data_IF_932372882352
#
_entry.id   IF_932372882352
#
_cell.length_a   1.000
_cell.length_b   1.000
_cell.length_c   1.000
_cell.angle_alpha   90.00
_cell.angle_beta   90.00
_cell.angle_gamma   90.00
#
_symmetry.space_group_name_H-M   'P 1'
#
loop_
_entity.id
_entity.type
_entity.pdbx_description
1 polymer ?
#
# COMPACT_ATOMS: atom_id res chain seq x y z
N UNK A 1 9.04 -47.85 27.26
CA UNK A 1 7.94 -48.44 28.34
C UNK A 1 8.33 -47.98 29.58
N UNK A 2 7.64 -47.99 30.11
CA UNK A 2 7.74 -47.12 31.64
C UNK A 2 8.61 -48.07 32.17
N UNK A 3 9.35 -47.81 33.63
CA UNK A 3 10.41 -48.58 34.23
C UNK A 3 9.46 -49.88 35.05
N UNK A 4 8.33 -49.69 35.71
CA UNK A 4 7.67 -50.20 36.60
C UNK A 4 6.56 -51.34 35.64
N UNK A 5 6.45 -51.50 33.99
CA UNK A 5 6.43 -52.38 33.06
C UNK A 5 7.75 -53.67 33.25
N UNK A 6 8.46 -52.97 33.14
CA UNK A 6 10.25 -53.93 32.90
C UNK A 6 9.98 -54.53 34.22
N UNK A 7 9.84 -54.01 35.41
CA UNK A 7 9.89 -54.69 36.75
C UNK A 7 8.47 -55.53 36.89
N UNK A 8 7.75 -55.22 36.41
CA UNK A 8 6.36 -56.60 36.33
C UNK A 8 7.42 -57.68 35.87
N UNK A 9 7.34 -57.83 34.11
CA UNK A 9 7.64 -58.76 33.20
C UNK A 9 8.88 -59.50 34.09
N UNK A 10 9.70 -58.73 34.63
CA UNK A 10 10.88 -59.46 35.05
C UNK A 10 10.51 -60.60 36.20
N UNK A 11 9.47 -60.05 37.45
CA UNK A 11 8.84 -60.70 38.24
C UNK A 11 7.85 -61.53 38.31
N UNK A 12 7.34 -61.99 36.89
CA UNK A 12 5.93 -62.93 36.69
C UNK A 12 6.74 -64.73 36.75
N UNK A 13 7.92 -64.67 36.32
CA UNK A 13 8.13 -66.02 37.16
C UNK A 13 8.23 -66.57 38.36
N UNK A 14 8.14 -65.72 38.91
CA UNK A 14 8.12 -65.70 40.27
C UNK A 14 6.67 -66.01 41.41
N UNK A 15 5.95 -65.13 40.46
CA UNK A 15 4.35 -64.82 40.78
C UNK A 15 3.74 -64.81 40.18
N UNK A 16 2.65 -66.04 39.56
CA UNK A 16 1.61 -66.82 38.69
C UNK A 16 0.25 -65.43 38.85
N UNK A 17 -0.10 -64.81 40.19
CA UNK A 17 -0.40 -64.11 40.48
C UNK A 17 -0.79 -62.67 39.49
N UNK A 18 0.14 -62.44 38.92
CA UNK A 18 0.37 -61.04 38.42
C UNK A 18 0.09 -61.02 37.07
N UNK A 19 -0.19 -62.11 36.66
CA UNK A 19 -0.86 -62.45 35.13
C UNK A 19 -1.91 -61.55 34.60
N UNK A 20 -2.84 -61.73 35.72
CA UNK A 20 -4.14 -60.59 35.48
C UNK A 20 -3.16 -59.29 35.87
N UNK A 21 -2.77 -58.82 36.33
CA UNK A 21 -2.37 -57.40 36.39
C UNK A 21 -1.53 -57.22 34.90
N UNK A 22 -1.14 -57.87 34.36
CA UNK A 22 -0.17 -57.76 33.03
C UNK A 22 -1.64 -57.79 32.08
N UNK A 23 -2.05 -58.62 32.01
CA UNK A 23 -3.66 -58.71 31.09
C UNK A 23 -4.52 -57.46 31.29
N UNK A 24 -4.94 -56.83 32.56
CA UNK A 24 -5.42 -55.41 32.89
C UNK A 24 -4.34 -54.02 32.23
N UNK A 25 -3.04 -54.51 32.75
CA UNK A 25 -2.14 -53.29 31.65
C UNK A 25 -1.67 -53.22 30.47
N UNK A 26 -1.96 -54.27 29.68
CA UNK A 26 -2.29 -54.76 28.20
C UNK A 26 -3.39 -54.10 27.42
N UNK A 27 -4.18 -54.37 28.32
CA UNK A 27 -5.83 -53.80 27.61
C UNK A 27 -5.80 -52.09 27.43
N UNK A 28 -4.93 -51.71 28.57
CA UNK A 28 -5.23 -50.56 29.14
C UNK A 28 -3.66 -49.32 27.93
N UNK A 29 -2.85 -50.37 28.22
CA UNK A 29 -1.99 -49.93 26.84
C UNK A 29 -2.55 -50.00 25.59
N UNK A 30 -3.10 -51.05 24.75
CA UNK A 30 -3.85 -50.55 23.83
C UNK A 30 -5.25 -49.78 23.32
N UNK A 31 -5.87 -49.26 24.71
CA UNK A 31 -6.93 -48.34 24.81
C UNK A 31 -5.80 -46.77 24.71
N UNK A 32 -4.65 -46.58 25.37
CA UNK A 32 -3.68 -45.43 25.60
C UNK A 32 -3.31 -45.49 24.17
N UNK A 33 -2.61 -47.02 23.35
CA UNK A 33 -2.21 -46.26 22.36
C UNK A 33 -3.46 -46.06 21.22
N UNK A 34 -4.68 -46.29 20.93
CA UNK A 34 -5.37 -46.23 20.15
C UNK A 34 -6.01 -44.37 20.41
N UNK A 35 -6.11 -43.98 21.81
CA UNK A 35 -6.24 -42.74 21.55
C UNK A 35 -4.79 -41.97 21.25
N UNK A 36 -3.72 -42.25 21.35
CA UNK A 36 -2.63 -41.62 20.99
C UNK A 36 -2.55 -42.01 19.04
N UNK A 37 -2.87 -42.62 18.44
CA UNK A 37 -3.45 -42.55 17.07
C UNK A 37 -4.10 -41.70 16.91
N UNK A 38 -5.41 -41.86 17.58
CA UNK A 38 -6.23 -40.53 17.53
C UNK A 38 -6.11 -38.94 17.67
N UNK A 39 -5.31 -39.16 18.68
CA UNK A 39 -4.56 -37.80 18.81
C UNK A 39 -3.69 -37.35 17.41
N UNK A 40 -3.02 -38.12 17.06
CA UNK A 40 -1.73 -38.37 15.78
C UNK A 40 -2.83 -37.57 14.45
N UNK A 41 -3.85 -38.09 14.27
CA UNK A 41 -4.61 -37.89 12.96
C UNK A 41 -5.37 -36.53 13.27
N UNK A 42 -5.82 -36.17 14.21
CA UNK A 42 -5.90 -34.73 14.50
C UNK A 42 -4.97 -33.62 14.26
N UNK A 43 -3.75 -33.74 15.31
CA UNK A 43 -2.65 -33.10 14.50
C UNK A 43 -2.36 -33.34 13.50
N UNK A 44 -2.07 -34.37 12.79
CA UNK A 44 -1.84 -34.70 11.43
C UNK A 44 -2.87 -33.24 10.52
N UNK A 45 -4.36 -33.76 10.85
CA UNK A 45 -5.04 -32.90 10.14
C UNK A 45 -4.79 -30.84 10.37
N UNK A 46 -5.05 -30.63 11.57
CA UNK A 46 -4.76 -29.14 12.29
C UNK A 46 -3.40 -28.94 11.38
N UNK A 47 -2.01 -29.89 11.34
CA UNK A 47 -1.37 -29.53 10.49
C UNK A 47 -1.26 -29.14 8.92
N UNK A 48 -2.14 -30.16 8.11
CA UNK A 48 -2.56 -29.95 6.66
C UNK A 48 -3.25 -28.41 6.76
N UNK A 49 -4.36 -28.23 7.80
CA UNK A 49 -4.83 -27.10 7.44
C UNK A 49 -3.78 -25.83 8.28
N UNK A 50 -3.13 -26.04 8.55
CA UNK A 50 -1.96 -25.04 8.70
C UNK A 50 -1.33 -24.71 7.23
N UNK A 51 -0.70 -25.81 6.96
CA UNK A 51 -0.10 -26.33 5.20
C UNK A 51 -0.77 -25.23 4.71
N UNK A 52 -1.85 -25.85 4.28
CA UNK A 52 -2.70 -24.74 3.17
C UNK A 52 -2.76 -23.35 3.79
N UNK A 53 -3.32 -23.06 5.06
CA UNK A 53 -2.72 -21.62 5.28
C UNK A 53 -1.22 -21.10 4.60
N UNK A 54 -0.14 -21.86 5.31
CA UNK A 54 0.93 -20.96 4.58
C UNK A 54 1.27 -20.62 2.84
N UNK A 55 0.95 -21.88 2.41
CA UNK A 55 1.08 -21.75 0.85
C UNK A 55 0.39 -20.83 -0.33
N UNK A 56 -1.14 -20.54 0.70
CA UNK A 56 -1.80 -19.12 0.42
C UNK A 56 -0.89 -17.82 0.83
N UNK A 57 0.32 -17.64 0.65
CA UNK A 57 0.46 -16.15 1.06
C UNK A 57 -0.59 -15.24 1.39
N UNK A 58 -0.80 -14.41 2.44
CA UNK A 58 -1.97 -13.45 2.64
C UNK A 58 -1.56 -13.08 1.29
N UNK A 59 -3.02 -12.86 0.58
CA UNK A 59 -2.97 -11.45 -0.52
C UNK A 59 -3.42 -10.42 0.55
N UNK A 60 -2.21 -9.30 0.73
CA UNK A 60 -2.30 -8.32 1.05
C UNK A 60 -3.94 -8.00 0.39
N UNK A 61 -4.72 -7.32 1.60
CA UNK A 61 -6.38 -7.67 1.51
C UNK A 61 -6.82 -6.86 0.58
N UNK A 62 -7.51 -7.14 -0.39
CA UNK A 62 -7.96 -7.14 -1.90
C UNK A 62 -9.22 -6.24 -1.65
N UNK A 63 -8.93 -4.79 -0.62
CA UNK A 63 -9.86 -3.73 -0.91
C UNK A 63 -9.42 -2.71 -1.90
N UNK A 64 -9.94 -3.17 -2.81
CA UNK A 64 -10.02 -2.23 -4.40
C UNK A 64 -9.94 -0.57 -3.43
N UNK A 65 -8.72 0.66 -3.89
CA UNK A 65 -8.82 1.58 -3.54
C UNK A 65 -9.42 2.25 -4.81
N UNK A 66 -10.19 3.65 -4.71
CA UNK A 66 -10.48 4.71 -6.41
C UNK A 66 -9.10 5.33 -6.07
N UNK A 67 -7.90 5.38 -5.65
CA UNK A 67 -6.96 6.08 -5.97
C UNK A 67 -5.81 4.50 -6.35
N UNK A 68 -6.03 3.76 -6.88
CA UNK A 68 -5.42 2.93 -7.22
C UNK A 68 -5.57 3.38 -9.01
N UNK A 69 -4.49 2.74 -9.03
CA UNK A 69 -4.14 2.99 -11.19
C UNK A 69 -4.81 1.84 -11.52
N UNK A 70 -4.36 0.60 -11.14
CA UNK A 70 -4.83 -0.73 -11.20
C UNK A 70 -5.84 -0.98 -9.73
N UNK A 71 -7.40 -0.77 -10.23
CA UNK A 71 -8.24 -1.25 -9.68
C UNK A 71 -7.79 -2.69 -8.82
N UNK A 72 -7.60 -2.91 -7.82
CA UNK A 72 -7.00 -4.05 -6.83
C UNK A 72 -5.64 -4.86 -7.32
N UNK A 73 -5.34 -4.20 -7.81
CA UNK A 73 -3.88 -4.14 -8.16
C UNK A 73 -3.46 -5.21 -9.44
N UNK A 74 -2.05 -6.16 -9.46
CA UNK A 74 -2.29 -7.27 -10.38
C UNK A 74 -1.22 -8.91 -10.04
N UNK A 75 -1.51 -9.88 -10.11
CA UNK A 75 -0.16 -10.80 -9.38
C UNK A 75 0.61 -11.01 -10.44
N UNK A 76 0.55 -10.77 -11.49
CA UNK A 76 2.05 -11.06 -12.81
C UNK A 76 2.28 -9.96 -13.19
N UNK A 77 3.26 -10.04 -13.96
CA UNK A 77 3.62 -9.30 -14.83
C UNK A 77 3.22 -9.40 -16.51
N UNK A 78 2.66 -10.59 -16.42
CA UNK A 78 1.71 -11.02 -17.33
C UNK A 78 0.42 -10.43 -17.48
N UNK A 79 -0.34 -10.27 -16.57
CA UNK A 79 -1.17 -9.40 -16.24
C UNK A 79 -1.43 -7.99 -16.61
N UNK A 80 0.40 -7.33 -15.89
CA UNK A 80 0.56 -6.48 -16.01
C UNK A 80 0.77 -5.51 -17.09
N UNK A 81 1.18 -6.72 -17.90
CA UNK A 81 1.32 -6.24 -19.54
C UNK A 81 0.19 -6.49 -20.33
N UNK A 82 -0.81 -7.24 -20.05
CA UNK A 82 -2.42 -7.25 -20.81
C UNK A 82 -2.82 -6.03 -20.33
N UNK A 83 -3.32 -5.54 -19.34
CA UNK A 83 -3.57 -4.11 -18.79
C UNK A 83 -2.99 -3.16 -19.62
N UNK A 84 -2.07 -3.32 -19.51
CA UNK A 84 -1.59 -2.36 -20.41
C UNK A 84 -1.63 -2.28 -22.02
N UNK A 85 -1.97 -3.30 -22.70
CA UNK A 85 -2.09 -3.53 -23.76
C UNK A 85 -3.36 -3.14 -23.71
N UNK A 86 -4.38 -3.44 -23.16
CA UNK A 86 -5.90 -2.99 -23.03
C UNK A 86 -6.30 -1.82 -22.61
N UNK A 87 -5.67 -1.14 -22.08
CA UNK A 87 -5.37 0.48 -21.21
C UNK A 87 -6.82 0.37 -20.74
N UNK A 88 -6.59 -0.62 -19.46
CA UNK A 88 -8.04 -0.59 -18.80
C UNK A 88 -7.41 -0.06 -17.72
N UNK A 89 -8.82 1.39 -17.38
CA UNK A 89 -8.57 2.34 -16.47
C UNK A 89 -7.42 3.22 -16.95
N UNK A 90 -7.09 3.69 -18.24
CA UNK A 90 -6.27 4.59 -18.61
C UNK A 90 -4.91 4.02 -18.55
N UNK A 91 -4.64 3.05 -17.88
CA UNK A 91 -3.26 2.49 -17.67
C UNK A 91 -2.06 2.60 -18.26
N UNK A 92 -2.16 2.36 -19.81
CA UNK A 92 -1.25 2.99 -20.45
C UNK A 92 -1.12 4.56 -21.30
N UNK A 93 -2.37 5.07 -21.17
CA UNK A 93 -2.02 6.48 -21.18
C UNK A 93 -0.76 7.23 -20.39
N UNK A 94 -1.22 6.84 -19.32
CA UNK A 94 -0.53 7.14 -17.95
C UNK A 94 1.00 6.97 -18.06
N UNK A 95 1.11 5.56 -18.62
CA UNK A 95 2.31 4.99 -18.41
C UNK A 95 2.94 5.81 -20.04
N UNK A 96 2.51 5.80 -20.92
CA UNK A 96 2.58 6.59 -22.26
C UNK A 96 3.59 8.02 -21.88
N UNK A 97 2.80 8.57 -20.77
CA UNK A 97 2.90 10.16 -20.67
C UNK A 97 4.53 10.16 -19.68
N UNK A 98 5.15 8.83 -19.17
CA UNK A 98 6.34 8.81 -18.80
C UNK A 98 7.19 8.45 -19.31
N UNK A 99 6.87 7.90 -20.69
CA UNK A 99 7.96 7.35 -21.34
C UNK A 99 7.94 5.83 -21.20
N UNK A 100 6.71 5.10 -20.71
CA UNK A 100 7.16 3.95 -20.12
C UNK A 100 5.97 3.10 -21.34
N UNK A 101 6.27 2.52 -22.09
CA UNK A 101 5.93 1.30 -23.07
C UNK A 101 5.46 -0.03 -22.42
N UNK A 102 4.62 -0.37 -22.85
CA UNK A 102 4.08 -1.86 -22.16
C UNK A 102 5.38 -2.93 -22.42
N UNK A 103 6.33 -2.96 -23.26
CA UNK A 103 7.65 -3.61 -23.60
C UNK A 103 8.42 -3.56 -22.59
N UNK A 104 8.69 -2.19 -21.91
CA UNK A 104 9.54 -2.12 -20.93
C UNK A 104 8.90 -2.55 -19.76
N UNK A 105 7.08 -2.73 -19.42
CA UNK A 105 6.68 -3.47 -18.15
C UNK A 105 7.25 -4.86 -18.50
N UNK A 106 6.90 -5.16 -19.94
CA UNK A 106 6.97 -6.73 -20.19
C UNK A 106 8.66 -7.34 -19.93
N UNK A 107 9.17 -6.23 -19.84
CA UNK A 107 11.04 -6.37 -19.46
C UNK A 107 11.37 -6.07 -17.83
N UNK A 108 10.15 -5.68 -17.12
CA UNK A 108 10.34 -5.50 -15.50
C UNK A 108 10.78 -6.93 -14.98
N UNK A 109 11.25 -6.60 -14.06
CA UNK A 109 11.72 -7.74 -13.12
C UNK A 109 11.17 -7.56 -11.07
N UNK A 110 10.53 -8.64 -11.00
CA UNK A 110 9.42 -8.20 -9.63
C UNK A 110 10.56 -7.96 -8.42
N UNK A 111 10.94 -7.23 -7.89
CA UNK A 111 11.49 -6.49 -6.84
C UNK A 111 10.52 -6.11 -5.37
N UNK A 112 11.38 -6.14 -4.15
CA UNK A 112 10.78 -5.71 -2.98
C UNK A 112 11.56 -4.10 -2.36
N UNK A 113 10.62 -3.01 -2.59
CA UNK A 113 10.72 -1.88 -2.23
C UNK A 113 10.21 -1.55 -0.54
N UNK A 114 11.41 -1.16 0.06
CA UNK A 114 10.64 0.08 1.38
C UNK A 114 10.52 1.42 0.83
N UNK A 115 9.39 1.86 1.66
CA UNK A 115 8.64 3.15 1.49
C UNK A 115 9.57 4.45 1.62
N UNK A 116 10.96 3.97 2.23
CA UNK A 116 11.97 5.01 2.41
C UNK A 116 13.11 4.67 1.47
N UNK A 117 13.51 3.70 0.54
CA UNK A 117 14.52 3.57 -0.08
C UNK A 117 14.75 4.69 -0.76
N UNK A 118 15.77 5.18 -1.29
CA UNK A 118 16.51 6.11 -2.00
C UNK A 118 16.15 6.89 -1.22
N UNK A 119 16.48 6.90 0.04
CA UNK A 119 16.34 8.22 1.03
C UNK A 119 15.13 8.87 1.11
N UNK A 120 14.25 8.47 1.15
CA UNK A 120 12.60 8.86 1.24
C UNK A 120 12.49 9.42 -0.16
N UNK A 121 12.65 9.23 -1.51
CA UNK A 121 12.82 10.02 -2.60
C UNK A 121 12.00 9.30 -3.41
N UNK A 122 11.08 8.19 -3.28
CA UNK A 122 9.97 7.45 -4.05
C UNK A 122 8.52 8.15 -3.98
N UNK A 123 8.71 8.84 -4.60
CA UNK A 123 7.36 9.35 -5.21
C UNK A 123 6.14 8.50 -5.92
N UNK A 124 5.17 7.82 -5.54
CA UNK A 124 3.87 6.89 -5.54
C UNK A 124 2.88 8.07 -6.18
N UNK A 125 2.45 7.88 -7.42
CA UNK A 125 0.92 7.94 -8.05
C UNK A 125 -0.02 7.56 -7.91
N UNK A 126 -1.38 8.37 -7.53
CA UNK A 126 -2.68 8.15 -7.66
C UNK A 126 -3.86 8.63 -8.18
N UNK A 127 -5.10 8.66 -7.89
CA UNK A 127 -6.29 9.09 -8.79
C UNK A 127 -6.66 10.05 -7.95
N UNK A 128 -6.69 9.98 -6.46
CA UNK A 128 -7.02 11.21 -5.88
C UNK A 128 -6.38 11.70 -4.55
N UNK A 129 -6.24 13.21 -4.43
CA UNK A 129 -5.55 13.91 -3.59
C UNK A 129 -5.75 13.60 -2.09
N UNK A 130 -4.59 13.94 -1.58
CA UNK A 130 -5.21 13.60 0.00
C UNK A 130 -4.14 14.67 1.00
N UNK A 131 -3.26 15.61 0.26
CA UNK A 131 -2.49 16.55 1.45
C UNK A 131 -1.50 15.86 1.82
N UNK A 132 -0.82 15.10 1.52
CA UNK A 132 0.31 14.12 1.79
C UNK A 132 1.63 15.11 1.44
N UNK A 133 2.62 14.30 2.46
CA UNK A 133 3.74 15.01 2.13
C UNK A 133 4.18 14.59 0.61
N UNK A 134 4.66 15.91 -0.04
CA UNK A 134 5.60 16.20 -1.68
C UNK A 134 4.02 15.99 -2.66
N UNK A 135 2.53 15.63 -2.26
CA UNK A 135 2.27 16.08 -3.13
C UNK A 135 1.82 16.55 -4.07
N UNK A 136 2.07 16.47 -5.12
CA UNK A 136 1.84 17.65 -6.76
C UNK A 136 1.35 16.56 -7.74
N UNK A 137 0.26 17.43 -8.17
CA UNK A 137 -0.65 16.94 -8.93
C UNK A 137 -0.09 17.22 -10.71
N UNK A 138 -0.05 16.14 -11.56
CA UNK A 138 -0.32 15.80 -12.66
C UNK A 138 -0.91 15.58 -13.66
N UNK A 139 -1.32 16.38 -15.01
CA UNK A 139 -2.41 16.04 -15.64
C UNK A 139 -1.86 15.90 -16.74
N UNK A 140 -2.72 14.06 -16.79
CA UNK A 140 -2.69 13.28 -18.18
C UNK A 140 -3.89 13.22 -19.27
N UNK A 141 -4.06 14.12 -20.07
CA UNK A 141 -5.10 14.72 -20.62
C UNK A 141 -5.74 15.16 -20.18
N UNK A 142 -7.23 14.99 -19.49
CA UNK A 142 -8.10 15.33 -19.38
C UNK A 142 -8.33 15.02 -17.69
N UNK A 143 -7.42 14.20 -17.30
CA UNK A 143 -7.47 13.71 -15.38
C UNK A 143 -6.21 13.95 -14.88
N UNK A 144 -6.29 14.65 -13.88
CA UNK A 144 -5.39 14.88 -12.77
C UNK A 144 -5.12 13.93 -11.92
N UNK A 145 -4.05 13.40 -11.80
CA UNK A 145 -3.32 12.77 -10.89
C UNK A 145 -2.21 12.98 -10.05
N UNK A 146 -2.02 12.64 -8.74
CA UNK A 146 -1.25 12.93 -7.30
C UNK A 146 -0.04 12.28 -7.53
N UNK A 147 0.98 12.68 -7.64
CA UNK A 147 2.23 11.81 -7.28
C UNK A 147 2.35 12.93 -5.20
N UNK A 148 2.48 11.57 -4.80
CA UNK A 148 3.36 11.99 -3.33
C UNK A 148 4.16 11.17 -2.77
N UNK A 149 4.67 11.31 -1.74
CA UNK A 149 6.35 10.83 -1.10
C UNK A 149 5.43 9.37 -0.59
N UNK A 150 5.98 8.33 -0.54
CA UNK A 150 5.44 6.64 -0.66
C UNK A 150 5.91 6.75 0.88
N UNK A 151 6.33 6.69 1.42
CA UNK A 151 6.22 6.52 3.01
C UNK A 151 5.52 7.67 3.62
N UNK A 152 4.59 8.81 3.12
CA UNK A 152 4.00 9.48 3.88
C UNK A 152 2.59 8.63 4.08
N UNK A 153 2.31 7.51 3.39
CA UNK A 153 1.61 6.66 3.71
C UNK A 153 2.09 5.74 5.47
N UNK A 154 3.03 5.82 5.69
CA UNK A 154 3.58 4.80 7.04
C UNK A 154 2.38 5.51 8.31
N UNK A 155 1.96 5.22 8.45
CA UNK A 155 1.01 5.40 10.30
C UNK A 155 1.90 5.26 11.66
N UNK A 156 2.94 4.32 11.26
CA UNK A 156 3.30 3.64 12.54
C UNK A 156 4.90 4.13 13.13
N UNK A 157 5.73 5.02 12.43
CA UNK A 157 7.25 4.80 12.33
C UNK A 157 8.01 3.78 11.30
N UNK A 158 7.52 3.16 11.19
CA UNK A 158 8.58 2.00 10.29
C UNK A 158 8.25 1.61 8.65
N UNK A 159 9.51 1.99 8.30
CA UNK A 159 8.53 1.84 6.44
C UNK A 159 7.94 0.33 5.79
N UNK A 160 6.90 0.76 5.07
CA UNK A 160 5.78 0.03 4.81
C UNK A 160 6.61 -0.72 3.65
N UNK A 161 6.97 -1.88 3.19
CA UNK A 161 7.54 -2.56 2.24
C UNK A 161 6.22 -3.31 1.15
N UNK A 162 6.71 -3.25 -0.02
CA UNK A 162 5.95 -3.35 -1.66
C UNK A 162 6.47 -4.16 -2.27
N UNK A 163 6.15 -5.70 -2.89
CA UNK A 163 6.21 -6.25 -3.91
C UNK A 163 5.74 -5.16 -5.11
N UNK A 164 6.65 -4.80 -6.02
CA UNK A 164 6.94 -4.30 -7.49
C UNK A 164 7.57 -4.43 -8.62
N UNK A 165 7.10 -4.24 -9.95
CA UNK A 165 7.88 -4.52 -10.91
C UNK A 165 8.81 -3.27 -10.86
N UNK A 166 10.15 -4.00 -11.47
CA UNK A 166 11.55 -2.48 -11.53
C UNK A 166 11.24 -2.51 -12.86
N UNK A 167 11.48 -1.16 -13.74
CA UNK A 167 11.84 -1.17 -14.81
C UNK A 167 12.43 0.18 -15.33
N UNK A 168 12.70 0.40 -16.49
CA UNK A 168 13.37 1.55 -17.05
C UNK A 168 12.59 1.77 -18.44
N UNK A 169 12.26 3.26 -17.86
CA UNK A 169 11.32 3.88 -19.50
C UNK A 169 12.95 3.97 -20.16
N UNK A 170 12.16 4.75 -21.79
CA UNK A 170 12.70 4.93 -23.30
C UNK A 170 13.47 5.87 -22.61
N UNK A 171 13.41 7.01 -21.64
CA UNK A 171 13.95 8.37 -21.38
C UNK A 171 15.64 7.66 -20.38
N UNK A 172 15.77 6.32 -19.88
CA UNK A 172 16.53 5.80 -18.92
C UNK A 172 16.01 5.99 -17.71
N UNK A 173 14.62 6.92 -17.25
CA UNK A 173 14.30 6.81 -15.92
C UNK A 173 13.57 5.74 -15.34
N UNK A 174 14.70 5.36 -14.54
CA UNK A 174 13.57 4.06 -13.38
C UNK A 174 12.47 4.30 -12.56
N UNK A 175 11.35 2.92 -12.80
CA UNK A 175 10.03 3.17 -12.60
C UNK A 175 9.87 1.88 -11.77
N UNK A 176 8.72 1.96 -11.14
CA UNK A 176 8.25 0.82 -10.19
C UNK A 176 6.65 0.62 -10.22
N UNK A 177 5.71 -0.11 -10.29
CA UNK A 177 4.56 -0.22 -10.03
C UNK A 177 3.88 -1.61 -9.30
N UNK A 178 3.45 -0.96 -8.31
CA UNK A 178 3.30 -1.88 -7.33
C UNK A 178 2.43 -2.80 -7.55
N UNK A 179 2.08 -3.75 -6.97
CA UNK A 179 1.61 -5.07 -7.29
C UNK A 179 -0.28 -4.90 -6.73
N UNK A 180 -0.41 -4.10 -5.82
CA UNK A 180 -1.38 -4.36 -4.56
C UNK A 180 -2.30 -3.09 -5.71
N UNK A 181 -1.94 -2.95 -6.28
CA UNK A 181 -2.62 -0.90 -6.95
C UNK A 181 -2.26 -0.64 -8.10
N UNK A 182 -1.20 -1.44 -8.87
CA UNK A 182 -0.68 -0.37 -10.00
C UNK A 182 -0.07 0.54 -10.21
N UNK A 183 0.02 1.39 -8.56
CA UNK A 183 0.75 2.79 -8.95
C UNK A 183 1.52 2.90 -8.83
N UNK A 184 2.32 3.41 -9.73
CA UNK A 184 3.45 3.98 -10.49
C UNK A 184 4.81 4.61 -9.18
N UNK A 185 5.77 3.94 -8.72
CA UNK A 185 6.34 4.60 -8.41
C UNK A 185 7.93 5.29 -8.89
N UNK A 186 8.36 6.85 -8.74
CA UNK A 186 9.13 6.97 -9.44
C UNK A 186 10.46 7.05 -8.28
N UNK A 187 12.18 7.34 -8.49
CA UNK A 187 12.90 7.63 -7.77
C UNK A 187 12.99 9.20 -8.32
N UNK A 188 12.63 10.14 -7.57
CA UNK A 188 12.25 11.61 -7.64
C UNK A 188 10.90 12.46 -7.99
N UNK A 189 10.62 13.19 -8.29
CA UNK A 189 9.57 14.04 -8.91
C UNK A 189 9.75 13.06 -10.75
N UNK A 190 9.17 12.69 -11.34
CA UNK A 190 9.39 12.26 -12.88
C UNK A 190 9.66 13.21 -13.89
N UNK A 191 10.62 13.30 -14.86
CA UNK A 191 10.42 14.96 -15.33
C UNK A 191 8.81 14.70 -16.61
N UNK A 192 8.49 15.99 -16.96
CA UNK A 192 7.14 16.02 -17.55
C UNK A 192 7.74 15.25 -19.09
N UNK A 193 6.52 14.63 -19.66
CA UNK A 193 6.83 14.27 -21.05
C UNK A 193 7.82 14.93 -22.23
N UNK A 194 8.50 14.32 -22.77
CA UNK A 194 9.54 14.56 -24.12
C UNK A 194 8.52 15.31 -24.52
N UNK A 195 9.28 16.67 -25.21
CA UNK A 195 7.94 17.10 -26.07
C UNK A 195 7.46 16.78 -27.17
N UNK A 196 6.87 16.36 -27.93
CA UNK A 196 6.17 15.21 -29.24
C UNK A 196 7.50 16.45 -30.33
N UNK A 197 7.49 15.12 -31.23
CA UNK A 197 8.43 15.81 -32.54
C UNK A 197 7.43 16.30 -33.08
N UNK A 198 7.80 17.81 -33.54
CA UNK A 198 7.39 18.69 -34.10
C UNK A 198 8.50 18.68 -35.99
N UNK A 199 7.93 17.29 -36.78
CA UNK A 199 8.05 16.90 -37.72
C UNK A 199 7.87 18.62 -38.48
N UNK A 200 8.76 19.04 -39.46
CA UNK A 200 8.65 20.58 -40.00
C UNK A 200 7.80 20.00 -41.09
N UNK A 201 6.02 20.08 -41.12
CA UNK A 201 5.58 19.86 -42.04
C UNK A 201 5.80 20.72 -43.05
N UNK A 202 5.48 20.08 -44.39
CA UNK A 202 5.40 20.67 -45.66
C UNK A 202 4.51 21.43 -46.07
N UNK A 203 5.02 22.96 -45.86
CA UNK A 203 4.17 24.16 -46.24
C UNK A 203 3.76 24.08 -47.96
N UNK A 204 2.64 24.21 -48.13
CA UNK A 204 2.39 24.13 -49.73
C UNK A 204 1.99 25.83 -50.15
N UNK A 205 3.18 25.95 -51.25
CA UNK A 205 3.06 27.95 -50.98
C UNK A 205 3.34 27.74 -53.04
N UNK A 206 2.59 28.43 -53.57
CA UNK A 206 3.02 28.77 -55.16
C UNK A 206 3.91 28.50 -55.72
N UNK A 207 3.94 26.77 -56.03
CA UNK A 207 4.54 26.36 -57.92
C UNK A 207 5.81 26.46 -57.53
N UNK A 208 6.41 26.41 -57.26
CA UNK A 208 8.25 26.20 -57.76
C UNK A 208 8.51 25.50 -56.41
N UNK A 209 9.24 24.27 -56.76
CA UNK A 209 10.59 23.55 -55.26
C UNK A 209 11.80 24.87 -55.30
N UNK A 210 12.03 25.03 -54.39
CA UNK A 210 13.62 25.44 -53.74
C UNK A 210 14.19 24.63 -53.69
N UNK A 211 15.52 24.44 -53.18
CA UNK A 211 16.63 23.89 -52.47
C UNK A 211 16.86 24.21 -51.92
N UNK A 212 17.41 23.95 -50.25
CA UNK A 212 17.97 25.03 -49.72
C UNK A 212 19.53 25.01 -49.85
N UNK A 213 20.03 26.15 -49.64
CA UNK A 213 21.80 25.95 -50.14
C UNK A 213 22.33 25.54 -49.15
N UNK A 214 22.43 24.28 -48.74
CA UNK A 214 23.71 23.77 -48.18
C UNK A 214 24.17 22.51 -49.30
N UNK A 215 24.83 22.89 -49.99
CA UNK A 215 25.79 22.28 -50.96
C UNK A 215 26.95 21.50 -50.67
N UNK A 216 26.84 20.30 -50.50
CA UNK A 216 28.22 19.38 -50.80
C UNK A 216 28.14 17.67 -51.62
N UNK A 217 28.03 17.52 -52.42
CA UNK A 217 28.04 16.35 -53.12
C UNK A 217 28.95 15.63 -53.40
N UNK A 218 29.68 14.33 -52.58
CA UNK A 218 30.45 13.90 -52.91
C UNK A 218 31.29 12.79 -52.55
N UNK A 219 30.69 11.79 -51.67
CA UNK A 219 31.17 10.45 -51.22
C UNK A 219 30.31 9.80 -50.27
N UNK A 220 30.25 8.79 -50.88
CA UNK A 220 29.56 7.66 -50.50
C UNK A 220 30.60 6.53 -49.57
N UNK A 221 30.74 6.04 -48.34
CA UNK A 221 30.86 5.60 -47.66
C UNK A 221 30.06 5.03 -46.24
N UNK A 222 29.80 4.10 -46.37
CA UNK A 222 28.76 3.29 -45.29
C UNK A 222 29.45 3.54 -43.68
N UNK A 223 28.26 4.40 -43.05
CA UNK A 223 28.35 4.39 -41.62
C UNK A 223 27.35 4.66 -41.39
N UNK A 224 26.65 4.11 -39.87
CA UNK A 224 25.52 4.14 -39.30
C UNK A 224 25.31 5.24 -39.03
N UNK A 225 23.93 5.97 -39.52
CA UNK A 225 22.69 7.28 -39.32
C UNK A 225 22.55 7.18 -37.32
N UNK A 226 23.71 8.23 -36.93
CA UNK A 226 23.30 8.77 -35.55
C UNK A 226 22.65 10.08 -36.12
N UNK A 227 21.74 10.33 -36.15
CA UNK A 227 20.98 11.06 -36.02
C UNK A 227 21.73 12.38 -35.32
N UNK A 228 22.59 13.56 -35.56
CA UNK A 228 22.80 14.36 -34.37
C UNK A 228 22.00 15.43 -34.07
N UNK A 229 21.22 14.89 -32.92
CA UNK A 229 20.56 15.75 -32.55
C UNK A 229 20.27 14.83 -30.53
N UNK A 230 21.54 15.77 -30.23
CA UNK A 230 21.69 15.47 -28.87
C UNK A 230 21.43 16.70 -28.14
N UNK A 231 20.31 16.59 -27.74
CA UNK A 231 19.47 17.95 -26.74
C UNK A 231 20.87 17.88 -25.60
N UNK A 232 21.39 18.96 -25.48
CA UNK A 232 21.82 19.26 -24.29
C UNK A 232 21.30 18.99 -23.15
N UNK A 233 22.30 19.03 -21.85
CA UNK A 233 21.53 18.40 -20.73
C UNK A 233 20.89 19.72 -19.76
N UNK A 234 19.07 19.22 -19.55
CA UNK A 234 19.07 20.52 -19.24
C UNK A 234 19.54 21.12 -18.10
N UNK A 235 19.56 22.48 -17.83
CA UNK A 235 20.55 23.33 -16.16
C UNK A 235 19.98 22.48 -15.07
N UNK A 236 21.07 22.31 -13.88
CA UNK A 236 20.41 22.08 -12.83
C UNK A 236 18.92 22.70 -12.57
N UNK A 237 17.51 21.91 -11.88
CA UNK A 237 16.69 22.41 -11.65
C UNK A 237 16.55 23.61 -10.02
N UNK A 238 16.71 25.12 -10.34
CA UNK A 238 16.83 25.67 -9.41
C UNK A 238 16.08 25.43 -8.25
N UNK A 239 16.52 25.31 -6.83
CA UNK A 239 16.02 25.29 -5.74
C UNK A 239 14.46 25.86 -5.25
N UNK A 240 13.70 25.36 -4.42
CA UNK A 240 12.24 25.30 -5.14
C UNK A 240 12.17 26.82 -3.76
N UNK A 241 11.49 28.02 -4.29
CA UNK A 241 11.04 28.98 -3.84
C UNK A 241 10.73 28.67 -1.74
N UNK A 242 11.61 29.55 -1.08
CA UNK A 242 11.36 29.08 0.46
C UNK A 242 9.42 29.78 1.06
N UNK A 243 9.03 30.41 -0.05
CA UNK A 243 7.29 31.15 0.11
C UNK A 243 6.49 30.33 -0.76
N UNK A 244 6.95 29.55 -1.68
CA UNK A 244 5.86 29.07 -2.64
C UNK A 244 6.70 28.03 -3.29
N UNK A 245 6.62 26.76 -3.07
CA UNK A 245 7.02 25.37 -3.00
C UNK A 245 6.61 25.41 -4.37
N UNK A 246 5.59 25.85 -5.66
CA UNK A 246 5.56 25.98 -6.84
C UNK A 246 6.55 26.86 -7.78
N UNK A 247 7.23 27.45 -7.33
CA UNK A 247 8.33 27.98 -8.35
C UNK A 247 9.58 28.12 -7.62
N UNK A 248 11.09 28.62 -8.68
CA UNK A 248 12.27 28.41 -8.58
C UNK A 248 12.37 29.86 -7.24
N UNK A 249 13.33 29.33 -6.39
CA UNK A 249 13.85 30.50 -5.82
C UNK A 249 14.45 31.79 -6.41
N UNK A 250 14.79 31.54 -7.88
CA UNK A 250 15.29 32.83 -8.27
C UNK A 250 14.45 33.01 -9.39
N UNK A 251 13.41 33.03 -9.30
CA UNK A 251 12.10 33.60 -9.72
C UNK A 251 11.15 35.08 -9.25
N UNK A 252 11.31 35.89 -10.23
CA UNK A 252 11.11 36.93 -9.94
C UNK A 252 9.87 37.35 -8.59
N UNK A 253 8.65 35.93 -8.75
CA UNK A 253 7.45 35.84 -8.05
C UNK A 253 7.85 35.20 -6.79
N UNK A 254 9.20 34.94 -6.45
CA UNK A 254 9.53 34.26 -5.16
C UNK A 254 10.03 35.44 -4.20
N UNK A 255 9.47 36.55 -3.86
CA UNK A 255 9.46 37.15 -2.84
C UNK A 255 8.48 37.09 -1.15
N UNK A 256 9.34 37.87 -0.02
CA UNK A 256 8.63 37.50 1.25
C UNK A 256 7.25 38.25 0.69
N UNK A 257 6.13 37.58 1.55
CA UNK A 257 4.79 38.38 1.62
C UNK A 257 4.90 39.52 1.50
N UNK A 258 5.33 40.54 2.29
CA UNK A 258 6.00 41.79 2.40
C UNK A 258 5.99 43.18 1.13
N UNK A 259 6.90 42.23 0.01
CA UNK A 259 6.84 42.30 -0.89
C UNK A 259 6.22 42.00 -2.62
N UNK A 260 5.45 41.49 -1.99
CA UNK A 260 4.50 40.39 -2.92
C UNK A 260 3.30 41.70 -3.70
N UNK A 261 3.46 42.03 -4.91
CA UNK A 261 2.80 42.47 -6.11
C UNK A 261 1.91 41.84 -6.62
N UNK A 262 1.97 40.94 -7.32
CA UNK A 262 0.58 40.33 -8.05
C UNK A 262 -0.51 39.32 -7.36
N UNK A 263 -1.03 39.07 -7.95
CA UNK A 263 -2.60 38.23 -7.04
C UNK A 263 -1.91 36.65 -7.05
N UNK A 264 -0.99 35.61 -7.91
CA UNK A 264 -0.39 34.86 -8.03
C UNK A 264 0.83 34.75 -7.12
N UNK A 265 1.59 35.82 -6.43
CA UNK A 265 2.52 36.10 -5.58
C UNK A 265 1.71 36.43 -4.02
N UNK A 266 0.81 37.23 -4.04
CA UNK A 266 -0.12 37.48 -2.71
C UNK A 266 -0.90 35.87 -2.06
N UNK A 267 -0.84 34.84 -3.30
CA UNK A 267 -1.70 33.76 -2.27
C UNK A 267 -0.96 32.66 -1.67
N UNK A 268 0.60 32.93 -1.56
CA UNK A 268 1.62 32.52 -0.79
C UNK A 268 1.22 32.96 0.40
N UNK A 269 0.52 34.36 0.74
CA UNK A 269 0.55 34.71 1.72
C UNK A 269 -0.74 33.95 2.48
N UNK A 270 -1.50 33.37 2.06
CA UNK A 270 -2.65 32.56 2.62
C UNK A 270 -2.09 31.41 3.43
N UNK A 271 -2.50 31.51 4.88
CA UNK A 271 -2.50 30.68 6.18
C UNK A 271 -3.22 29.73 5.62
N UNK A 272 -3.44 28.61 5.73
CA UNK A 272 -4.60 27.55 6.05
C UNK A 272 -4.39 27.17 7.03
N UNK A 273 -5.66 26.85 8.04
CA UNK A 273 -5.87 26.03 9.51
C UNK A 273 -7.17 25.14 9.54
N UNK A 274 -7.13 24.34 10.53
CA UNK A 274 -8.44 23.16 10.22
C UNK A 274 -8.81 22.75 11.51
N UNK A 275 -10.03 22.81 12.20
CA UNK A 275 -10.46 22.45 13.38
C UNK A 275 -11.77 21.74 13.24
N UNK A 276 -11.76 20.64 14.24
CA UNK A 276 -13.25 20.43 14.22
C UNK A 276 -13.56 19.99 15.90
N UNK A 277 -14.76 19.98 15.70
CA UNK A 277 -16.01 19.71 16.96
C UNK A 277 -16.54 18.95 17.02
N UNK A 278 -16.62 17.80 18.02
CA UNK A 278 -17.77 16.77 17.86
C UNK A 278 -19.14 16.93 18.84
N UNK A 279 -19.77 17.81 17.89
CA UNK A 279 -21.35 18.57 18.55
C UNK A 279 -22.16 17.19 19.64
N UNK A 280 -22.20 15.87 18.92
CA UNK A 280 -22.64 15.03 20.06
C UNK A 280 -22.41 14.89 21.57
N UNK A 281 -20.70 14.58 21.60
CA UNK A 281 -20.14 14.40 22.75
C UNK A 281 -19.76 15.60 23.61
N UNK A 282 -20.06 16.81 23.11
CA UNK A 282 -19.68 18.32 23.28
C UNK A 282 -18.28 18.31 23.57
N UNK A 283 -17.04 17.62 22.57
CA UNK A 283 -15.71 18.19 22.61
C UNK A 283 -15.61 18.83 21.49
N UNK A 284 -14.72 20.38 21.97
CA UNK A 284 -14.56 21.85 21.65
C UNK A 284 -13.33 21.24 20.28
N UNK A 285 -12.43 20.65 20.59
CA UNK A 285 -11.37 20.35 19.74
C UNK A 285 -11.31 18.61 19.70
N UNK A 286 -12.11 18.35 18.38
CA UNK A 286 -12.03 16.60 18.26
C UNK A 286 -11.01 15.76 17.80
N UNK A 287 -9.56 17.09 17.52
CA UNK A 287 -8.79 16.51 17.08
C UNK A 287 -7.98 15.30 18.40
N UNK A 288 -7.41 14.24 17.27
CA UNK A 288 -7.00 13.34 18.40
C UNK A 288 -7.68 12.58 19.47
N UNK A 289 -9.19 12.73 18.87
CA UNK A 289 -10.20 12.17 20.31
C UNK A 289 -10.85 11.06 19.49
N UNK A 290 -11.77 10.07 19.91
CA UNK A 290 -12.71 9.30 19.47
C UNK A 290 -14.23 9.42 19.45
N UNK A 291 -14.82 9.31 17.84
CA UNK A 291 -15.92 9.67 17.56
C UNK A 291 -16.54 8.02 17.78
N UNK A 292 -18.00 8.00 18.17
CA UNK A 292 -18.80 6.95 18.33
C UNK A 292 -19.61 7.24 17.14
N UNK A 293 -20.39 5.61 16.80
CA UNK A 293 -21.10 5.62 15.14
C UNK A 293 -22.25 6.34 16.17
N UNK A 294 -22.76 7.49 14.69
CA UNK A 294 -23.88 8.22 15.25
C UNK A 294 -23.36 9.73 15.03
N UNK A 295 -22.11 10.08 15.79
CA UNK A 295 -22.04 11.23 16.17
C UNK A 295 -21.77 12.48 14.94
N UNK A 296 -22.11 13.93 15.54
CA UNK A 296 -22.20 14.50 14.48
C UNK A 296 -20.71 15.28 14.59
N UNK A 297 -20.20 15.57 13.70
CA UNK A 297 -18.71 16.27 13.45
C UNK A 297 -18.84 17.55 12.81
N UNK A 298 -18.56 18.48 13.10
CA UNK A 298 -18.77 20.15 12.59
C UNK A 298 -17.17 20.08 12.27
N UNK A 299 -16.54 20.43 11.27
CA UNK A 299 -15.29 21.11 10.96
C UNK A 299 -15.15 22.25 10.61
N UNK A 300 -14.11 23.29 10.62
CA UNK A 300 -14.30 24.49 10.25
C UNK A 300 -12.38 25.00 9.71
N UNK A 301 -13.06 25.14 8.61
CA UNK A 301 -11.51 25.40 7.38
C UNK A 301 -11.41 26.86 7.41
N UNK A 302 -10.15 27.42 8.06
CA UNK A 302 -9.74 29.04 8.02
C UNK A 302 -8.82 29.19 7.21
N UNK A 303 -8.63 30.43 6.20
CA UNK A 303 -7.60 30.66 5.30
C UNK A 303 -7.86 32.40 5.93
N UNK A 304 -6.42 32.57 6.40
CA UNK A 304 -5.97 33.71 6.45
C UNK A 304 -5.07 34.42 5.84
N UNK A 305 -4.87 35.63 5.32
CA UNK A 305 -4.47 36.74 4.42
C UNK A 305 -3.29 37.30 5.73
N UNK A 306 -2.30 36.98 5.29
CA UNK A 306 -0.96 37.49 6.33
C UNK A 306 -0.54 38.58 5.25
N UNK A 307 -1.46 39.10 4.07
CA UNK A 307 -0.30 39.64 3.63
C UNK A 307 -0.87 41.30 3.59
N UNK A 308 -0.62 42.66 2.84
CA UNK A 308 -0.45 43.74 3.27
C UNK A 308 -1.70 44.04 2.30
N UNK A 309 -2.34 43.30 1.12
CA UNK A 309 -2.99 43.57 0.25
C UNK A 309 -4.24 42.80 0.02
N UNK A 310 -5.45 43.24 -0.08
CA UNK A 310 -6.38 42.21 -0.62
C UNK A 310 -5.96 41.69 -1.53
N UNK A 311 -6.86 39.76 -1.69
CA UNK A 311 -7.00 38.98 -2.17
C UNK A 311 -8.04 38.42 -2.82
N UNK A 312 -8.59 38.58 -3.90
CA UNK A 312 -9.62 38.56 -4.70
C UNK A 312 -9.66 37.19 -4.91
N UNK A 313 -11.42 36.59 -5.81
CA UNK A 313 -11.37 35.25 -6.12
C UNK A 313 -10.44 33.60 -5.78
N UNK A 314 -11.09 34.24 -4.15
CA UNK A 314 -10.04 32.80 -3.70
C UNK A 314 -10.80 31.95 -3.84
N UNK A 315 -11.05 30.56 -3.89
CA UNK A 315 -11.61 28.72 -3.87
C UNK A 315 -10.99 28.71 -3.41
N UNK A 316 -11.71 28.14 -1.87
CA UNK A 316 -12.05 27.11 -0.61
C UNK A 316 -11.87 25.84 -1.48
N UNK A 317 -11.18 24.51 -0.83
CA UNK A 317 -11.60 23.44 -1.83
C UNK A 317 -11.19 22.64 -0.38
N UNK A 318 -11.79 21.70 -0.17
CA UNK A 318 -11.07 20.81 0.35
C UNK A 318 -11.59 19.12 0.23
N UNK A 319 -10.95 18.05 0.24
CA UNK A 319 -10.73 16.75 -0.28
C UNK A 319 -11.53 16.00 1.04
N UNK A 320 -12.29 15.61 1.27
CA UNK A 320 -13.26 14.89 2.33
C UNK A 320 -13.14 13.13 2.33
N UNK A 321 -12.36 12.82 1.34
CA UNK A 321 -12.68 11.44 0.95
C UNK A 321 -12.02 10.50 2.03
N UNK A 322 -11.52 10.49 2.71
CA UNK A 322 -11.31 9.61 4.34
C UNK A 322 -12.08 10.22 5.19
N UNK A 323 -12.85 11.17 5.18
CA UNK A 323 -13.64 11.55 5.82
C UNK A 323 -15.11 10.72 5.75
N UNK A 324 -15.54 10.67 4.17
CA UNK A 324 -16.64 9.51 3.64
C UNK A 324 -16.50 8.47 3.63
N UNK A 325 -15.19 7.49 4.12
CA UNK A 325 -15.19 5.74 4.63
C UNK A 325 -16.22 5.61 5.68
N UNK A 326 -16.33 6.83 6.86
CA UNK A 326 -16.77 6.40 7.88
C UNK A 326 -17.91 7.70 7.90
N UNK A 327 -18.12 8.12 7.69
CA UNK A 327 -19.24 9.80 7.77
C UNK A 327 -19.67 9.77 6.28
N UNK A 328 -21.18 10.56 6.88
CA UNK A 328 -22.20 10.57 5.29
C UNK A 328 -21.93 12.30 5.78
N UNK A 329 -22.31 13.02 4.43
CA UNK A 329 -21.87 14.76 4.54
C UNK A 329 -23.70 15.22 5.36
N UNK A 330 -24.13 15.78 6.21
CA UNK A 330 -24.95 16.37 6.68
C UNK A 330 -25.73 17.86 5.95
N UNK A 331 -24.16 18.70 6.16
CA UNK A 331 -24.38 19.75 5.52
C UNK A 331 -22.70 20.63 4.87
N UNK A 332 -22.69 21.19 4.19
CA UNK A 332 -21.42 21.60 3.21
C UNK A 332 -21.64 23.08 3.15
N UNK A 333 -22.64 23.85 3.91
CA UNK A 333 -22.43 25.12 4.48
C UNK A 333 -22.37 26.17 3.24
N UNK A 334 -23.07 26.21 2.02
CA UNK A 334 -22.65 26.62 0.52
C UNK A 334 -21.39 26.17 -0.11
N UNK A 335 -20.91 24.91 0.55
CA UNK A 335 -20.06 24.32 -0.53
C UNK A 335 -20.47 23.33 -1.02
N UNK A 336 -20.24 23.03 -2.67
CA UNK A 336 -20.41 22.39 -3.34
C UNK A 336 -19.72 20.82 -3.58
N UNK A 337 -19.96 19.18 -3.59
CA UNK A 337 -19.12 18.16 -3.52
C UNK A 337 -19.02 17.99 -5.40
N UNK A 338 -17.57 17.60 -5.70
CA UNK A 338 -17.59 16.83 -7.40
C UNK A 338 -17.71 15.68 -7.16
N UNK A 339 -17.32 14.53 -7.93
CA UNK A 339 -17.21 12.99 -8.21
C UNK A 339 -16.07 12.63 -7.46
N UNK A 340 -15.14 13.34 -7.34
CA UNK A 340 -13.79 13.36 -6.30
C UNK A 340 -13.44 13.90 -5.15
N UNK A 341 -14.94 13.89 -4.58
CA UNK A 341 -14.67 14.23 -2.97
C UNK A 341 -14.25 15.96 -2.33
N UNK A 342 -14.20 16.40 -3.41
CA UNK A 342 -13.57 17.95 -3.38
C UNK A 342 -15.08 18.39 -3.07
N UNK A 343 -15.12 19.02 -2.11
CA UNK A 343 -16.07 20.55 -1.90
C UNK A 343 -15.39 21.74 -1.96
N UNK A 344 -16.22 22.41 -2.91
CA UNK A 344 -15.56 23.92 -3.24
C UNK A 344 -16.35 24.75 -2.41
N UNK A 345 -15.99 25.80 -2.27
CA UNK A 345 -17.13 26.93 -1.90
C UNK A 345 -16.86 28.32 -2.83
N UNK A 346 -17.77 29.61 -3.17
CA UNK A 346 -17.88 30.51 -3.95
C UNK A 346 -17.06 31.07 -3.78
N UNK A 347 -16.05 31.35 -4.76
CA UNK A 347 -15.16 32.92 -4.51
C UNK A 347 -15.15 33.85 -3.80
N UNK A 348 -14.02 34.09 -3.11
CA UNK A 348 -14.19 34.99 -2.11
C UNK A 348 -13.36 35.94 -1.94
N UNK A 349 -13.83 36.94 -1.66
CA UNK A 349 -12.53 37.96 -1.06
C UNK A 349 -12.14 37.93 0.28
N UNK A 350 -10.36 38.03 0.36
CA UNK A 350 -9.58 37.91 1.69
C UNK A 350 -9.46 38.99 1.47
N UNK A 351 -9.60 40.32 2.60
CA UNK A 351 -9.08 41.60 3.05
C UNK A 351 -7.48 41.41 3.73
N UNK A 352 -6.72 42.19 3.42
CA UNK A 352 -5.41 41.87 4.21
C UNK A 352 -5.63 42.13 5.74
N UNK A 353 -4.59 41.00 6.39
CA UNK A 353 -4.58 40.90 7.72
C UNK A 353 -5.49 40.16 8.14
N UNK A 354 -6.61 39.77 7.12
CA UNK A 354 -8.21 38.83 7.61
C UNK A 354 -8.45 37.43 7.30
N UNK A 355 -8.89 37.33 8.03
CA UNK A 355 -9.56 35.77 7.61
C UNK A 355 -10.82 35.13 7.68
N UNK A 356 -11.20 34.59 6.87
CA UNK A 356 -12.43 33.78 6.35
C UNK A 356 -12.66 32.58 6.37
N UNK A 357 -13.63 31.56 6.74
CA UNK A 357 -13.95 30.84 7.38
C UNK A 357 -15.08 29.90 6.76
N UNK A 358 -14.39 28.68 6.60
CA UNK A 358 -15.79 27.42 5.65
C UNK A 358 -16.13 26.90 6.69
N UNK A 359 -17.14 25.86 6.53
CA UNK A 359 -17.90 24.63 7.43
C UNK A 359 -18.68 23.92 6.49
N UNK A 360 -18.03 22.50 6.96
CA UNK A 360 -18.88 21.33 6.72
C UNK A 360 -18.95 20.28 7.91
N UNK A 361 -20.44 20.03 7.72
CA UNK A 361 -21.05 19.42 8.86
C UNK A 361 -21.01 17.52 8.36
N UNK A 362 -20.72 16.74 8.76
CA UNK A 362 -20.79 15.16 8.50
C UNK A 362 -21.63 14.10 9.96
N UNK A 363 -22.06 13.12 9.70
CA UNK A 363 -22.44 12.30 11.02
C UNK A 363 -21.62 10.75 10.42
N UNK A 364 -21.28 10.69 11.42
CA UNK A 364 -20.28 8.76 11.45
C UNK A 364 -21.55 8.10 11.12
N UNK A 365 -21.06 7.04 10.14
CA UNK A 365 -22.17 6.48 9.84
C UNK A 365 -22.31 5.16 11.59
N UNK A 366 -23.53 4.72 10.82
CA UNK A 366 -24.00 3.93 11.99
C UNK A 366 -25.16 2.55 11.59
N UNK A 367 -24.10 1.30 11.71
CA UNK A 367 -22.83 1.10 12.28
C UNK A 367 -21.61 1.27 11.34
N UNK A 368 -20.24 1.59 12.10
CA UNK A 368 -18.99 1.89 11.35
C UNK A 368 -18.75 0.88 10.24
N UNK A 369 -18.29 1.56 8.99
CA UNK A 369 -17.98 0.84 8.40
C UNK A 369 -16.51 -0.61 8.56
N UNK A 370 -16.56 -1.96 8.14
CA UNK A 370 -15.34 -3.18 8.66
C UNK A 370 -14.58 -3.43 7.29
N UNK A 371 -15.24 -2.29 6.54
CA UNK A 371 -13.88 -2.41 5.11
C UNK A 371 -12.83 -2.24 5.43
N UNK A 372 -12.08 -3.67 4.99
CA UNK A 372 -10.70 -3.93 4.66
C UNK A 372 -10.07 -2.71 4.77
N UNK A 373 -8.48 -2.86 5.16
CA UNK A 373 -7.82 -1.46 4.89
C UNK A 373 -7.04 -2.12 3.54
N UNK A 374 -6.85 -1.40 2.50
CA UNK A 374 -5.89 -1.41 1.40
C UNK A 374 -5.12 -1.85 1.88
N UNK A 375 -4.06 -2.65 1.16
CA UNK A 375 -2.16 -2.31 1.63
C UNK A 375 -2.05 -1.03 0.80
N UNK A 376 -2.27 -0.82 -0.29
CA UNK A 376 -2.07 0.10 -1.69
C UNK A 376 -2.23 1.47 -0.97
N UNK A 377 -3.16 1.44 -0.14
CA UNK A 377 -3.79 3.10 0.25
C UNK A 377 -4.23 2.55 2.25
N UNK A 378 -3.71 3.00 3.01
CA UNK A 378 -3.66 2.62 4.52
C UNK A 378 -3.81 3.41 5.19
N UNK A 379 -4.33 4.97 4.85
CA UNK A 379 -4.95 5.96 5.14
C UNK A 379 -6.42 5.75 5.18
N UNK A 380 -7.16 4.78 4.62
CA UNK A 380 -8.43 4.68 4.07
C UNK A 380 -8.49 3.25 5.14
N UNK A 381 -9.90 3.42 5.44
CA UNK A 381 -10.39 2.23 6.47
C UNK A 381 -9.82 2.35 7.46
N UNK A 382 -9.06 2.48 8.14
CA UNK A 382 -7.91 2.42 9.10
C UNK A 382 -8.35 3.14 10.74
N UNK A 383 -9.43 2.95 10.54
CA UNK A 383 -10.65 3.49 11.38
C UNK A 383 -9.98 5.07 12.03
N UNK A 384 -9.64 6.09 11.43
CA UNK A 384 -8.89 7.37 11.50
C UNK A 384 -9.64 8.12 10.24
N UNK A 385 -10.08 8.71 10.72
CA UNK A 385 -11.05 10.30 10.28
C UNK A 385 -9.67 11.66 10.27
N UNK A 386 -8.82 10.92 9.05
CA UNK A 386 -7.66 11.73 8.69
C UNK A 386 -7.80 12.76 7.70
N UNK A 387 -7.57 14.24 7.94
CA UNK A 387 -8.18 15.20 7.16
C UNK A 387 -6.73 16.42 7.23
N UNK A 388 -6.34 17.05 6.05
CA UNK A 388 -5.43 18.21 6.01
C UNK A 388 -5.85 19.10 5.66
N UNK A 389 -5.91 20.45 6.07
CA UNK A 389 -5.86 21.56 5.53
C UNK A 389 -5.00 22.92 6.14
N UNK A 390 -3.54 22.70 6.05
CA UNK A 390 -2.35 23.35 6.62
C UNK A 390 -1.89 22.80 7.78
N UNK A 391 -3.43 22.43 8.31
CA UNK A 391 -2.85 21.55 9.50
C UNK A 391 -3.32 20.14 9.60
N UNK A 392 -2.75 18.71 9.79
CA UNK A 392 -3.65 17.51 10.03
C UNK A 392 -4.69 17.43 11.55
N UNK A 393 -6.34 17.25 11.15
CA UNK A 393 -6.97 16.64 12.37
C UNK A 393 -7.45 15.11 11.47
N UNK A 394 -7.09 14.45 12.62
CA UNK A 394 -7.09 13.05 13.15
C UNK A 394 -8.30 12.51 14.05
N UNK A 395 -9.87 12.01 13.76
CA UNK A 395 -10.44 11.76 14.70
C UNK A 395 -10.40 10.11 14.74
N UNK A 396 -9.92 8.97 15.50
CA UNK A 396 -10.45 8.04 16.11
C UNK A 396 -11.96 7.71 15.85
N UNK A 397 -11.95 6.08 15.90
CA UNK A 397 -13.13 5.19 15.73
C UNK A 397 -13.23 4.13 16.55
N UNK A 398 -13.75 3.79 17.62
CA UNK A 398 -13.46 2.31 18.21
C UNK A 398 -13.39 1.28 17.63
N UNK A 399 -12.55 0.35 17.90
CA UNK A 399 -12.08 -0.59 17.36
C UNK A 399 -13.06 -1.95 17.28
N UNK A 400 -13.59 -2.64 16.06
CA UNK A 400 -14.23 -3.67 16.60
C UNK A 400 -13.48 -5.16 16.44
N UNK A 401 -13.83 -6.14 16.91
CA UNK A 401 -13.40 -7.55 16.91
C UNK A 401 -12.81 -7.86 15.43
N UNK A 402 -13.19 -7.30 14.89
CA UNK A 402 -13.07 -7.55 12.58
C UNK A 402 -11.90 -6.64 12.50
N UNK A 403 -11.86 -5.74 12.93
CA UNK A 403 -11.20 -4.69 12.81
C UNK A 403 -9.68 -4.86 13.40
N UNK A 404 -9.73 -5.46 14.69
CA UNK A 404 -8.59 -5.79 15.56
C UNK A 404 -8.02 -6.88 14.30
N UNK A 405 -8.90 -7.63 14.31
CA UNK A 405 -7.90 -9.29 13.56
C UNK A 405 -7.37 -8.85 12.41
N UNK A 406 -8.07 -8.03 11.66
CA UNK A 406 -7.26 -6.89 10.41
C UNK A 406 -5.64 -7.11 10.30
N UNK A 407 -5.52 -5.95 11.55
CA UNK A 407 -4.20 -5.71 12.09
C UNK A 407 -3.49 -6.73 12.70
N UNK A 408 -3.84 -7.20 13.40
CA UNK A 408 -3.04 -8.56 13.85
C UNK A 408 -2.28 -9.12 12.79
N UNK A 409 -2.96 -9.80 11.68
CA UNK A 409 -2.98 -10.30 10.56
C UNK A 409 -1.69 -9.60 9.68
N UNK A 410 -2.14 -7.98 9.36
CA UNK A 410 -0.83 -7.84 8.66
C UNK A 410 0.44 -7.68 9.47
N UNK A 411 0.43 -7.41 10.55
CA UNK A 411 2.12 -7.46 11.83
C UNK A 411 2.49 -8.84 11.89
N UNK A 412 2.08 -9.54 11.40
CA UNK A 412 2.93 -11.01 11.29
C UNK A 412 4.04 -11.16 10.37
N UNK A 413 5.25 -11.26 10.67
CA UNK A 413 6.35 -11.26 10.08
C UNK A 413 5.49 -12.59 8.83
N UNK A 414 5.88 -11.67 7.57
CA UNK A 414 5.88 -13.06 6.23
C UNK A 414 7.10 -13.86 6.57
N UNK A 415 6.95 -14.95 7.33
CA UNK A 415 7.97 -16.11 7.28
C UNK A 415 8.06 -16.74 6.08
N UNK A 416 9.02 -16.20 4.92
CA UNK A 416 8.94 -16.19 3.91
C UNK A 416 8.89 -17.91 3.31
N UNK A 417 8.85 -18.77 2.89
CA UNK A 417 8.75 -19.60 1.84
C UNK A 417 9.44 -20.77 2.14
N UNK A 418 10.81 -20.66 2.41
CA UNK A 418 11.84 -21.15 2.77
C UNK A 418 11.61 -21.31 4.77
N UNK A 419 11.66 -20.54 5.18
CA UNK A 419 11.19 -20.27 6.64
C UNK A 419 9.92 -21.68 7.22
N UNK A 420 9.17 -21.09 6.66
CA UNK A 420 7.97 -21.87 6.92
C UNK A 420 7.81 -23.50 6.41
N UNK A 421 8.85 -23.84 5.01
CA UNK A 421 9.10 -25.09 4.70
C UNK A 421 9.78 -25.75 5.68
N UNK A 422 10.97 -24.82 6.04
CA UNK A 422 12.20 -25.58 7.74
C UNK A 422 10.97 -25.58 9.02
N UNK A 423 10.17 -25.00 8.89
CA UNK A 423 9.43 -25.41 10.27
C UNK A 423 8.77 -26.30 10.15
N UNK A 424 8.05 -26.49 8.92
CA UNK A 424 7.46 -27.68 8.12
C UNK A 424 8.23 -29.09 8.55
N UNK A 425 9.32 -28.94 7.77
CA UNK A 425 10.02 -30.60 7.91
C UNK A 425 10.46 -30.46 8.86
N UNK A 426 10.82 -29.64 10.17
CA UNK A 426 11.60 -30.41 11.77
C UNK A 426 10.22 -30.93 12.07
N UNK A 427 9.20 -29.86 12.28
CA UNK A 427 8.24 -30.78 12.44
C UNK A 427 7.36 -31.97 12.17
N UNK A 428 7.53 -32.24 10.91
CA UNK A 428 7.45 -33.14 10.60
C UNK A 428 8.37 -34.49 10.59
N UNK A 429 9.27 -34.11 10.73
CA UNK A 429 10.91 -34.99 11.37
C UNK A 429 10.28 -35.55 12.78
N UNK A 430 9.79 -34.55 13.67
CA UNK A 430 9.56 -35.16 15.04
C UNK A 430 8.53 -35.82 14.81
N UNK A 431 7.50 -35.36 14.20
CA UNK A 431 6.13 -36.11 14.14
C UNK A 431 6.58 -37.46 13.92
N UNK A 432 6.92 -37.92 12.62
CA UNK A 432 7.96 -39.55 12.23
C UNK A 432 8.85 -40.50 13.25
N UNK A 433 9.74 -39.52 13.85
CA UNK A 433 10.00 -39.99 14.83
C UNK A 433 9.57 -40.68 16.07
N UNK A 434 8.01 -40.04 16.30
CA UNK A 434 7.21 -40.34 17.64
C UNK A 434 6.45 -41.17 16.84
N UNK A 435 5.72 -41.60 15.68
CA UNK A 435 5.43 -42.48 15.09
C UNK A 435 6.07 -43.94 14.69
N UNK A 436 7.36 -43.61 14.23
CA UNK A 436 8.13 -44.87 14.24
C UNK A 436 8.82 -45.35 15.44
N UNK A 437 8.68 -44.60 16.88
CA UNK A 437 8.89 -45.17 17.98
C UNK A 437 7.92 -45.90 18.58
N UNK A 438 6.77 -45.33 18.35
CA UNK A 438 5.63 -45.88 18.59
C UNK A 438 5.23 -47.48 17.68
N UNK A 439 6.02 -47.58 16.73
CA UNK A 439 5.82 -48.86 15.97
C UNK A 439 6.39 -49.65 16.44
N UNK A 440 7.31 -49.07 17.27
CA UNK A 440 8.72 -50.01 17.73
C UNK A 440 8.55 -50.89 18.57
N UNK A 441 8.25 -49.61 19.74
CA UNK A 441 7.87 -50.90 21.28
C UNK A 441 6.41 -51.40 20.99
N UNK A 442 5.31 -51.08 20.15
CA UNK A 442 4.49 -52.30 19.97
C UNK A 442 5.10 -53.78 19.32
N UNK A 443 6.06 -53.67 18.32
CA UNK A 443 6.62 -54.53 17.87
C UNK A 443 7.42 -55.32 19.17
N UNK A 444 8.44 -54.71 19.82
CA UNK A 444 8.76 -54.91 20.99
C UNK A 444 8.27 -55.42 21.89
N UNK A 445 7.25 -55.09 21.97
CA UNK A 445 5.77 -56.15 23.05
C UNK A 445 5.58 -57.05 22.55
N UNK A 446 5.03 -57.46 21.16
CA UNK A 446 4.90 -58.28 20.33
C UNK A 446 5.68 -59.57 20.74
N UNK A 447 7.31 -59.39 19.74
CA UNK A 447 7.91 -60.31 20.01
C UNK A 447 8.36 -60.55 21.84
N UNK A 448 8.39 -59.89 22.81
CA UNK A 448 8.15 -60.45 24.53
C UNK A 448 7.00 -61.44 24.67
N UNK A 449 5.96 -61.16 24.20
CA UNK A 449 5.02 -61.86 23.58
C UNK A 449 5.32 -63.55 23.19
N UNK A 450 5.56 -63.25 22.00
CA UNK A 450 5.72 -64.69 21.26
C UNK A 450 7.20 -65.76 21.81
N UNK A 451 8.33 -64.63 22.53
CA UNK A 451 9.37 -65.85 22.93
C UNK A 451 8.48 -66.16 24.33
N UNK A 452 7.77 -65.33 25.46
CA UNK A 452 7.04 -65.67 26.58
C UNK A 452 6.38 -66.95 26.17
N UNK A 453 4.96 -67.14 24.70
CA UNK A 453 4.42 -68.03 24.43
C UNK A 453 5.55 -69.26 23.96
N UNK A 454 6.55 -68.75 23.78
CA UNK A 454 7.71 -70.39 22.80
C UNK A 454 8.53 -70.71 24.40
N UNK A 455 9.05 -70.24 25.53
CA UNK A 455 8.98 -70.47 26.71
C UNK A 455 8.22 -70.97 27.84
N UNK A 456 7.04 -70.58 27.56
CA UNK A 456 5.91 -71.09 28.42
C UNK A 456 5.25 -72.48 28.39
N UNK A 457 6.27 -73.58 28.74
CA UNK A 457 5.84 -75.07 28.95
C UNK A 457 7.07 -75.29 29.25
N UNK A 458 7.16 -74.90 30.88
CA UNK A 458 8.10 -76.30 31.77
C UNK A 458 7.34 -75.69 33.04
#
# INVERSE_FOLDING_TARGET
MTSKFKRLLSNLPFNPSLIGKVSFYSKRLRQEASIRRLGFAFIALAMFVQTIAVISPPQSSIAQSDNDLISGGFGSTGQAVDICNNNVGGFRDIAAHFGISCGNIASASTVTIRSNDYDGQLYSMGRLPYGKAGETPVTIGATTYWLRFLWSWDSLGYPSTYTALRGTSSSGQTFFILFDCGNFVFIGLPPPPPPKPVCPGWYQGWGFWYQSPDGDVNHATKTTTTNPCVAAPPPPKAPPCPYNPNINKDDPACKPCEDSQTQDDKTACLAYSKKARNETQNIDDANSTTAQAGDVITYTLTVKNKGKADIDNVVIQENISDILDYADVVDLKGGTKDNRNIVSWPKQKIKAGSEINQQFVVKVKNPIPQTPVSSSDPGHFDLTMTNVYGNTVNIKLPPTVIKTTETIVRTMPNTGPGTSLIAGFALTVVVAYFFMRSRLMSKELDLVRAEYNATGSL
#
